data_IF_161888437587
#
_entry.id   IF_161888437587
#
_cell.length_a   1.000
_cell.length_b   1.000
_cell.length_c   1.000
_cell.angle_alpha   90.00
_cell.angle_beta   90.00
_cell.angle_gamma   90.00
#
_symmetry.space_group_name_H-M   'P 1'
#
loop_
_entity.id
_entity.type
_entity.pdbx_description
1 polymer ?
#
# COMPACT_ATOMS: atom_id res chain seq x y z
N UNK A 1 -15.39 -28.91 38.92
CA UNK A 1 -15.66 -29.14 37.55
C UNK A 1 -14.51 -28.16 36.83
N UNK A 2 -13.26 -28.82 36.79
CA UNK A 2 -12.04 -27.94 35.73
C UNK A 2 -12.35 -28.13 34.44
N UNK A 3 -12.61 -26.54 34.10
CA UNK A 3 -12.49 -26.50 32.11
C UNK A 3 -11.07 -26.58 32.22
N UNK A 4 -10.35 -27.89 31.96
CA UNK A 4 -9.50 -28.64 30.92
C UNK A 4 -9.17 -27.24 29.81
N UNK A 5 -7.94 -26.53 29.94
CA UNK A 5 -7.70 -25.66 28.62
C UNK A 5 -6.78 -26.61 27.98
N UNK A 6 -7.48 -27.33 26.93
CA UNK A 6 -7.26 -27.86 26.39
C UNK A 6 -5.55 -27.43 25.17
N UNK A 7 -4.50 -27.07 25.83
CA UNK A 7 -3.64 -26.32 25.22
C UNK A 7 -3.24 -27.47 24.00
N UNK A 8 -3.81 -27.27 22.73
CA UNK A 8 -3.80 -27.72 21.58
C UNK A 8 -1.90 -28.26 21.37
N UNK A 9 -1.06 -29.65 21.53
CA UNK A 9 0.17 -29.36 21.49
C UNK A 9 0.40 -29.90 19.99
N UNK A 10 1.33 -28.69 19.35
CA UNK A 10 1.52 -29.12 18.16
C UNK A 10 2.52 -30.28 17.81
N UNK A 11 2.51 -30.99 16.84
CA UNK A 11 3.20 -31.94 16.28
C UNK A 11 4.69 -31.53 16.34
N UNK A 12 5.50 -32.41 16.26
CA UNK A 12 6.80 -31.86 16.13
C UNK A 12 6.98 -31.46 15.07
N UNK A 13 5.94 -31.88 13.77
CA UNK A 13 6.17 -30.97 12.05
C UNK A 13 5.68 -30.10 12.23
N UNK A 14 4.50 -29.77 12.69
CA UNK A 14 3.91 -28.38 12.49
C UNK A 14 4.64 -27.55 13.37
N UNK A 15 5.39 -27.84 14.73
CA UNK A 15 6.11 -26.97 15.27
C UNK A 15 7.76 -27.05 14.31
N UNK A 16 7.91 -27.27 13.71
CA UNK A 16 9.26 -27.19 13.04
C UNK A 16 9.11 -26.54 11.55
N UNK A 17 7.96 -26.67 11.08
CA UNK A 17 7.50 -25.73 9.81
C UNK A 17 6.61 -24.64 10.72
N UNK A 18 6.23 -24.11 11.14
CA UNK A 18 5.94 -23.09 12.25
C UNK A 18 7.38 -22.33 12.62
N UNK A 19 8.46 -22.75 12.86
CA UNK A 19 10.08 -21.98 13.23
C UNK A 19 10.26 -21.63 12.00
N UNK A 20 10.06 -22.55 10.64
CA UNK A 20 10.75 -22.36 9.40
C UNK A 20 9.83 -21.29 8.93
N UNK A 21 8.60 -20.70 9.00
CA UNK A 21 8.33 -19.67 8.62
C UNK A 21 8.28 -18.28 9.26
N UNK A 22 9.06 -18.40 10.68
CA UNK A 22 8.90 -17.43 11.15
C UNK A 22 10.32 -17.05 10.86
N UNK A 23 11.25 -18.04 10.38
CA UNK A 23 12.98 -17.62 10.38
C UNK A 23 12.75 -16.56 8.95
N UNK A 24 11.68 -17.58 8.14
CA UNK A 24 11.56 -16.72 6.73
C UNK A 24 10.86 -15.47 7.01
N UNK A 25 10.00 -15.28 7.54
CA UNK A 25 9.47 -13.79 7.79
C UNK A 25 10.51 -12.91 8.43
N UNK A 26 11.09 -13.68 9.29
CA UNK A 26 12.58 -12.44 10.28
C UNK A 26 13.72 -12.24 8.72
N UNK A 27 13.56 -13.14 7.58
CA UNK A 27 14.74 -12.99 6.88
C UNK A 27 13.71 -11.59 5.73
N UNK A 28 12.45 -11.88 5.32
CA UNK A 28 11.68 -11.12 4.53
C UNK A 28 11.87 -9.48 5.12
N UNK A 29 11.63 -9.45 6.61
CA UNK A 29 11.87 -7.93 7.17
C UNK A 29 13.08 -7.40 7.38
N UNK A 30 14.22 -8.45 7.01
CA UNK A 30 15.47 -7.71 7.36
C UNK A 30 15.91 -7.61 5.85
N UNK A 31 15.23 -7.94 5.03
CA UNK A 31 15.50 -7.51 3.56
C UNK A 31 14.71 -6.19 3.41
N UNK A 32 13.65 -6.04 3.59
CA UNK A 32 12.95 -5.00 3.29
C UNK A 32 13.83 -3.50 4.33
N UNK A 33 14.10 -3.59 5.33
CA UNK A 33 15.14 -2.71 6.21
C UNK A 33 16.63 -2.72 5.35
N UNK A 34 16.92 -3.48 4.67
CA UNK A 34 18.28 -3.43 4.13
C UNK A 34 17.83 -2.66 2.84
N UNK A 35 17.08 -2.98 1.91
CA UNK A 35 16.33 -2.07 0.30
C UNK A 35 16.11 -0.65 1.09
N UNK A 36 15.54 -0.69 1.94
CA UNK A 36 15.41 1.29 2.46
C UNK A 36 17.02 1.81 2.74
N UNK A 37 17.34 1.74 2.99
CA UNK A 37 18.69 1.90 3.83
C UNK A 37 20.12 1.81 2.06
N UNK A 38 19.66 0.82 1.48
CA UNK A 38 20.40 0.76 0.00
C UNK A 38 20.17 0.68 -1.48
N UNK A 39 18.86 0.93 -1.45
CA UNK A 39 18.34 0.89 -2.53
C UNK A 39 18.23 2.40 -3.17
N UNK A 40 18.49 3.06 -4.23
CA UNK A 40 18.44 4.25 -4.58
C UNK A 40 16.71 4.18 -4.90
N UNK A 41 16.22 5.53 -5.04
CA UNK A 41 14.65 6.28 -4.83
C UNK A 41 13.99 5.98 -6.21
N UNK A 42 12.89 5.77 -6.77
CA UNK A 42 12.23 5.17 -7.67
C UNK A 42 12.52 6.47 -8.65
N UNK A 43 12.11 6.43 -9.88
CA UNK A 43 11.90 7.75 -11.02
C UNK A 43 10.92 8.42 -10.18
N UNK A 44 9.48 8.02 -10.17
CA UNK A 44 8.42 8.87 -9.75
C UNK A 44 8.71 9.30 -8.24
N UNK A 45 9.41 8.81 -7.59
CA UNK A 45 9.68 9.44 -6.16
C UNK A 45 10.95 10.70 -6.27
N UNK A 46 11.36 10.38 -7.26
CA UNK A 46 12.90 11.68 -7.63
C UNK A 46 12.26 12.83 -8.04
N UNK A 47 11.22 12.53 -9.08
CA UNK A 47 10.36 13.46 -9.72
C UNK A 47 9.05 14.18 -8.45
N UNK A 48 8.90 13.96 -7.53
CA UNK A 48 8.33 14.25 -6.05
C UNK A 48 9.40 14.83 -5.64
N UNK A 49 10.19 14.52 -5.05
CA UNK A 49 11.59 15.51 -4.39
C UNK A 49 11.63 16.40 -5.16
N UNK A 50 11.82 16.48 -6.21
CA UNK A 50 12.58 17.86 -7.47
C UNK A 50 11.43 18.76 -7.31
N UNK A 51 9.70 18.04 -6.88
CA UNK A 51 8.77 19.64 -7.36
C UNK A 51 8.86 19.68 -6.06
N UNK A 52 9.45 19.37 -4.88
CA UNK A 52 9.35 19.48 -2.96
C UNK A 52 10.77 20.72 -3.44
N UNK A 53 11.51 20.35 -3.85
CA UNK A 53 13.02 21.35 -4.09
C UNK A 53 12.47 22.52 -4.47
N UNK A 54 11.96 22.24 -5.90
CA UNK A 54 11.80 23.39 -6.50
C UNK A 54 10.49 24.90 -5.69
N UNK A 55 9.83 23.93 -5.09
CA UNK A 55 8.68 24.89 -4.82
C UNK A 55 9.49 25.54 -3.44
N UNK A 56 9.89 24.90 -2.81
CA UNK A 56 10.80 25.33 -1.81
C UNK A 56 11.42 26.71 -1.63
N UNK A 57 12.10 26.48 -3.19
CA UNK A 57 13.16 27.44 -3.76
C UNK A 57 12.80 28.47 -4.29
N UNK A 58 11.50 28.38 -5.66
CA UNK A 58 11.02 29.61 -6.52
C UNK A 58 9.17 29.60 -6.42
N UNK A 59 9.41 29.04 -5.22
CA UNK A 59 7.46 29.17 -4.61
C UNK A 59 6.80 28.19 -6.05
N UNK A 60 6.87 27.76 -6.76
CA UNK A 60 6.09 26.72 -7.63
C UNK A 60 6.61 25.59 -7.95
N UNK A 61 5.91 24.61 -7.72
CA UNK A 61 5.80 23.26 -8.15
C UNK A 61 5.78 22.70 -9.70
N UNK A 62 6.86 23.10 -9.81
CA UNK A 62 7.19 23.02 -11.78
C UNK A 62 8.70 22.30 -11.74
N UNK A 63 8.46 21.35 -12.81
CA UNK A 63 10.58 20.67 -13.02
C UNK A 63 11.06 22.05 -14.20
N UNK A 64 12.29 21.83 -13.73
CA UNK A 64 13.28 22.82 -14.16
C UNK A 64 13.42 22.59 -15.77
N UNK A 65 13.32 21.03 -16.13
CA UNK A 65 13.59 20.25 -17.33
C UNK A 65 12.22 19.94 -18.28
N UNK A 66 10.97 20.66 -17.93
CA UNK A 66 9.64 20.06 -17.98
C UNK A 66 8.63 18.98 -18.08
N UNK A 67 8.04 18.42 -18.84
CA UNK A 67 7.39 17.62 -18.59
C UNK A 67 8.36 16.56 -18.72
N UNK A 68 8.10 15.18 -17.94
CA UNK A 68 8.65 13.73 -17.95
C UNK A 68 8.43 13.04 -19.44
N UNK A 69 7.39 13.39 -20.20
CA UNK A 69 7.11 13.23 -21.67
C UNK A 69 6.78 14.58 -22.25
N UNK A 70 7.99 14.67 -22.84
CA UNK A 70 8.26 16.17 -23.80
C UNK A 70 7.45 15.77 -25.19
N UNK A 71 7.30 16.94 -25.89
CA UNK A 71 6.93 17.07 -26.86
C UNK A 71 7.80 16.36 -28.02
N UNK A 72 8.93 16.61 -27.85
CA UNK A 72 10.11 16.46 -28.49
C UNK A 72 10.69 15.81 -27.84
N UNK A 73 11.55 14.44 -27.70
CA UNK A 73 12.21 13.85 -26.72
C UNK A 73 13.58 14.38 -26.84
N UNK A 74 14.14 14.84 -27.40
CA UNK A 74 15.50 15.54 -27.71
C UNK A 74 15.78 16.60 -27.10
N UNK A 75 14.67 17.46 -27.13
CA UNK A 75 14.51 18.21 -25.87
C UNK A 75 14.07 18.56 -24.37
N UNK A 76 14.50 19.69 -23.66
CA UNK A 76 13.80 20.00 -22.86
C UNK A 76 13.44 21.27 -22.69
N UNK A 77 12.38 21.31 -22.53
CA UNK A 77 10.83 22.46 -22.34
C UNK A 77 10.43 22.93 -20.65
N UNK A 78 11.56 23.11 -20.47
CA UNK A 78 10.62 24.26 -18.96
C UNK A 78 9.31 25.31 -19.28
N UNK A 79 8.92 25.56 -20.36
CA UNK A 79 7.68 26.09 -20.45
C UNK A 79 6.40 25.00 -20.71
N UNK A 80 7.38 23.59 -20.89
CA UNK A 80 5.79 22.69 -20.78
C UNK A 80 6.29 21.74 -19.36
N UNK A 81 6.84 22.47 -18.52
CA UNK A 81 6.48 21.73 -17.17
C UNK A 81 5.09 21.72 -16.82
N UNK A 82 3.93 20.34 -16.31
CA UNK A 82 3.59 20.29 -15.36
C UNK A 82 3.71 20.71 -13.87
N UNK A 83 2.48 21.60 -13.76
CA UNK A 83 2.69 21.86 -12.35
C UNK A 83 2.28 20.76 -11.39
N UNK A 84 2.91 20.28 -10.37
CA UNK A 84 2.94 19.31 -9.38
C UNK A 84 1.39 18.86 -9.40
N UNK A 85 0.84 17.26 -9.63
CA UNK A 85 -0.42 16.70 -10.00
C UNK A 85 -0.82 16.50 -8.80
N UNK A 86 -1.68 16.32 -8.13
CA UNK A 86 -2.62 15.57 -6.69
C UNK A 86 -2.77 14.71 -7.02
N UNK A 87 -1.64 13.58 -5.42
CA UNK A 87 -1.80 12.28 -5.90
C UNK A 87 -0.72 11.53 -4.61
N UNK A 88 -0.36 10.46 -4.17
CA UNK A 88 0.29 9.79 -3.16
C UNK A 88 1.93 11.09 -2.84
N UNK A 89 1.93 11.65 -3.75
CA UNK A 89 2.82 13.16 -3.56
C UNK A 89 2.37 13.76 -2.50
N UNK A 90 0.63 13.71 -2.05
CA UNK A 90 0.33 15.09 -0.64
C UNK A 90 0.58 14.55 0.42
N UNK A 91 0.73 12.95 0.46
CA UNK A 91 0.72 12.50 2.03
C UNK A 91 2.08 12.14 2.12
N UNK A 92 2.99 12.23 1.08
CA UNK A 92 4.36 11.68 1.44
C UNK A 92 5.03 12.72 1.94
N UNK A 93 6.37 13.05 2.63
CA UNK A 93 7.00 13.82 3.19
C UNK A 93 8.01 14.64 1.95
N UNK A 94 8.73 15.34 2.39
CA UNK A 94 9.34 16.30 1.16
C UNK A 94 11.14 15.78 1.25
N UNK A 95 10.99 14.69 1.76
CA UNK A 95 12.46 14.45 2.25
C UNK A 95 13.16 12.99 1.87
N UNK A 96 13.61 12.69 1.59
CA UNK A 96 14.72 11.23 1.03
C UNK A 96 14.35 10.18 2.00
N UNK A 97 14.43 10.59 3.10
CA UNK A 97 14.17 9.69 4.23
C UNK A 97 12.86 9.64 4.91
N UNK A 98 12.30 10.41 4.35
CA UNK A 98 10.91 10.70 5.04
C UNK A 98 9.80 9.29 3.92
N UNK A 99 10.48 9.28 3.11
CA UNK A 99 9.97 8.66 1.84
C UNK A 99 10.12 7.03 2.27
N UNK A 100 11.68 6.94 2.44
CA UNK A 100 11.98 5.55 2.93
C UNK A 100 11.94 4.93 4.35
N UNK A 101 11.15 6.00 5.31
CA UNK A 101 11.00 5.64 6.53
C UNK A 101 9.00 5.54 6.52
N UNK A 102 8.27 6.21 5.80
CA UNK A 102 7.07 5.96 5.33
C UNK A 102 6.80 4.49 4.61
N UNK A 103 7.80 4.49 3.52
CA UNK A 103 7.47 3.37 2.45
C UNK A 103 7.52 1.98 3.51
N UNK A 104 8.74 1.85 4.21
CA UNK A 104 9.33 1.05 5.19
C UNK A 104 8.04 0.88 6.04
N UNK A 105 7.14 1.18 7.06
CA UNK A 105 6.49 1.95 7.64
C UNK A 105 5.20 0.72 7.26
N UNK A 106 4.17 1.08 5.80
CA UNK A 106 3.65 0.46 5.21
C UNK A 106 3.95 -0.93 4.91
N UNK A 107 4.87 -1.68 4.37
CA UNK A 107 5.35 -2.79 4.29
C UNK A 107 5.13 -3.30 5.87
N UNK A 108 6.09 -2.63 6.65
CA UNK A 108 5.87 -3.31 8.05
C UNK A 108 4.22 -3.48 8.66
N UNK A 109 3.51 -2.63 8.33
CA UNK A 109 2.17 -2.59 8.60
C UNK A 109 1.51 -3.37 7.93
N UNK A 110 1.40 -3.87 6.91
CA UNK A 110 0.98 -5.07 6.41
C UNK A 110 1.44 -6.02 6.55
N UNK A 111 2.89 -6.59 6.84
CA UNK A 111 3.21 -7.83 7.25
C UNK A 111 2.65 -8.28 8.62
N UNK A 112 2.75 -7.19 9.26
CA UNK A 112 2.15 -7.04 10.78
C UNK A 112 0.68 -7.02 11.19
N UNK A 113 -0.14 -6.41 10.16
CA UNK A 113 -1.63 -6.79 9.90
C UNK A 113 -1.93 -8.72 9.47
N UNK A 114 -1.35 -8.76 8.77
CA UNK A 114 -1.29 -10.27 8.06
C UNK A 114 -1.13 -11.67 9.36
N UNK A 115 0.52 -11.13 10.15
CA UNK A 115 0.73 -12.04 11.40
C UNK A 115 -0.21 -11.83 12.40
N UNK A 116 -1.33 -10.35 12.28
CA UNK A 116 -2.07 -10.58 13.80
C UNK A 116 -2.98 -11.40 13.65
N UNK A 117 -3.79 -11.67 12.24
CA UNK A 117 -4.77 -12.56 11.57
C UNK A 117 -4.30 -13.68 11.50
N UNK A 118 -3.42 -14.22 11.85
CA UNK A 118 -2.77 -15.46 12.01
C UNK A 118 -2.57 -16.15 10.45
N UNK A 119 -1.86 -15.36 9.68
CA UNK A 119 -1.61 -15.88 8.32
C UNK A 119 -0.03 -15.42 8.37
N UNK A 120 0.34 -16.48 8.72
CA UNK A 120 2.12 -16.22 8.80
C UNK A 120 2.70 -16.43 7.58
N UNK A 121 1.91 -18.14 6.60
CA UNK A 121 2.39 -18.09 5.26
C UNK A 121 2.30 -16.76 4.64
N UNK A 122 0.76 -16.41 4.32
CA UNK A 122 0.69 -14.79 3.67
C UNK A 122 1.61 -13.91 4.02
N UNK A 123 1.93 -13.23 5.24
CA UNK A 123 2.95 -12.35 5.80
C UNK A 123 4.55 -12.83 5.40
N UNK A 124 4.78 -14.06 5.83
CA UNK A 124 6.16 -14.43 4.72
C UNK A 124 5.41 -14.02 3.13
N UNK A 125 5.13 -14.34 2.60
CA UNK A 125 4.65 -14.58 1.17
C UNK A 125 4.84 -12.97 0.71
N UNK A 126 4.44 -12.08 1.48
CA UNK A 126 4.28 -10.54 1.52
C UNK A 126 5.87 -9.86 1.48
N UNK A 127 6.34 -10.29 2.79
CA UNK A 127 7.63 -10.33 3.14
C UNK A 127 8.87 -10.53 2.44
N UNK A 128 8.15 -11.59 1.62
CA UNK A 128 9.58 -11.93 0.72
C UNK A 128 9.29 -11.73 -0.93
N UNK A 129 8.24 -11.05 -1.38
CA UNK A 129 7.76 -10.90 -2.79
C UNK A 129 8.84 -9.98 -3.22
N UNK A 130 9.34 -9.72 -4.32
CA UNK A 130 10.49 -9.29 -4.82
C UNK A 130 9.65 -8.00 -5.33
N UNK A 131 8.70 -7.61 -6.01
CA UNK A 131 7.64 -6.66 -6.22
C UNK A 131 7.67 -5.50 -5.03
N UNK A 132 7.07 -6.20 -4.08
CA UNK A 132 7.36 -5.42 -2.44
C UNK A 132 8.38 -5.08 -2.00
N UNK A 133 9.54 -6.00 -1.76
CA UNK A 133 10.85 -5.29 -1.62
C UNK A 133 11.44 -4.03 -2.59
N UNK A 134 11.19 -4.28 -3.91
CA UNK A 134 11.09 -3.20 -4.67
C UNK A 134 10.54 -1.85 -4.25
N UNK A 135 9.58 -2.20 -4.38
CA UNK A 135 8.68 -0.70 -4.03
C UNK A 135 8.95 0.01 -2.81
N UNK A 136 8.99 -1.38 -1.60
CA UNK A 136 9.57 -0.74 -0.38
C UNK A 136 10.55 0.35 -0.33
N UNK A 137 12.00 -0.29 -1.00
CA UNK A 137 13.10 0.02 -0.92
C UNK A 137 13.80 1.53 -2.58
N UNK A 138 12.08 1.51 -3.57
CA UNK A 138 12.15 2.89 -3.87
C UNK A 138 10.85 3.74 -3.43
N UNK A 139 10.73 3.46 -2.73
CA UNK A 139 9.77 4.26 -2.00
C UNK A 139 8.02 4.94 -3.32
N UNK A 140 7.29 3.32 -3.67
CA UNK A 140 6.99 3.45 -4.39
C UNK A 140 5.39 3.45 -4.31
N UNK A 141 4.26 3.77 -4.12
CA UNK A 141 3.28 3.38 -3.66
C UNK A 141 2.79 1.82 -3.93
N UNK A 142 3.03 1.05 -4.44
CA UNK A 142 2.48 -0.03 -4.86
C UNK A 142 2.17 -0.81 -3.76
N UNK A 143 2.84 -0.92 -2.24
CA UNK A 143 2.62 -1.47 -0.87
C UNK A 143 1.54 -0.59 -0.56
N UNK A 144 1.22 0.71 -0.31
CA UNK A 144 0.03 1.20 -0.31
C UNK A 144 -1.23 0.66 -0.99
N UNK A 145 -1.07 0.70 -1.93
CA UNK A 145 -2.01 0.20 -3.00
C UNK A 145 -2.44 -1.37 -2.28
N UNK A 146 -1.19 -2.38 -2.54
CA UNK A 146 -1.88 -3.99 -2.09
C UNK A 146 -2.85 -3.54 -0.99
N UNK A 147 -2.31 -3.10 0.16
CA UNK A 147 -3.11 -3.18 1.92
C UNK A 147 -4.38 -2.60 1.49
N UNK A 148 -4.75 -1.43 0.70
CA UNK A 148 -5.92 -1.32 0.86
C UNK A 148 -7.02 -1.95 -0.48
N UNK A 149 -6.18 -2.43 -1.54
CA UNK A 149 -6.64 -3.85 -1.77
C UNK A 149 -7.23 -4.73 -1.00
N UNK A 150 -6.53 -5.64 -0.21
CA UNK A 150 -6.69 -6.19 0.70
C UNK A 150 -7.73 -5.80 1.87
N UNK A 151 -7.68 -4.72 2.20
CA UNK A 151 -8.75 -4.72 2.84
C UNK A 151 -10.37 -4.57 2.24
N UNK A 152 -10.26 -4.44 0.40
CA UNK A 152 -11.42 -4.14 -0.19
C UNK A 152 -11.81 -5.58 0.27
N UNK A 153 -11.19 -6.58 -0.35
CA UNK A 153 -10.92 -8.10 0.12
C UNK A 153 -11.49 -8.05 1.04
N UNK A 154 -11.26 -8.50 2.05
CA UNK A 154 -11.33 -8.61 3.54
C UNK A 154 -12.53 -7.98 3.76
N UNK A 155 -13.24 -6.37 3.34
CA UNK A 155 -14.71 -6.37 3.57
C UNK A 155 -15.58 -7.08 2.39
N UNK A 156 -15.33 -7.49 1.57
CA UNK A 156 -16.38 -8.31 0.63
C UNK A 156 -16.19 -9.68 1.55
N UNK A 157 -15.35 -9.90 1.61
CA UNK A 157 -15.26 -11.41 2.20
C UNK A 157 -16.07 -11.69 3.88
N UNK A 158 -16.15 -10.79 4.69
CA UNK A 158 -17.03 -10.21 5.91
C UNK A 158 -18.19 -10.26 5.13
N UNK A 159 -18.82 -9.43 4.36
CA UNK A 159 -20.29 -9.16 4.15
C UNK A 159 -20.84 -10.20 3.77
N UNK A 160 -19.55 -10.92 2.82
CA UNK A 160 -20.59 -12.33 2.44
C UNK A 160 -21.14 -13.63 3.19
N UNK A 161 -20.56 -13.57 4.78
CA UNK A 161 -20.56 -14.22 5.81
C UNK A 161 -21.81 -13.38 6.68
N UNK A 162 -22.21 -12.61 6.25
CA UNK A 162 -23.00 -11.56 7.39
C UNK A 162 -24.59 -11.72 6.84
N UNK A 163 -25.42 -12.18 7.83
CA UNK A 163 -26.87 -12.72 7.86
C UNK A 163 -28.13 -11.47 7.77
N UNK A 164 -27.30 -10.18 8.15
CA UNK A 164 -28.20 -9.14 8.79
C UNK A 164 -27.85 -8.06 7.68
N UNK A 165 -29.04 -8.25 6.77
CA UNK A 165 -29.08 -7.03 5.38
C UNK A 165 -28.76 -5.76 5.96
N UNK A 166 -29.26 -5.35 6.77
CA UNK A 166 -28.64 -4.07 6.87
C UNK A 166 -27.54 -3.16 7.32
N UNK A 167 -27.02 -4.11 8.34
CA UNK A 167 -25.46 -4.33 8.27
C UNK A 167 -24.86 -4.16 7.32
N UNK A 168 -25.08 -5.55 6.03
CA UNK A 168 -24.56 -5.50 5.25
C UNK A 168 -24.33 -4.07 3.99
N UNK A 169 -25.69 -3.47 3.89
CA UNK A 169 -25.81 -2.12 3.17
C UNK A 169 -24.90 -1.15 4.10
N UNK A 170 -24.74 -0.97 4.81
CA UNK A 170 -24.14 0.28 5.50
C UNK A 170 -22.73 -0.61 5.44
N UNK A 171 -22.00 -1.70 5.19
CA UNK A 171 -20.72 -2.16 5.23
C UNK A 171 -20.14 -1.96 4.02
N UNK A 172 -21.18 -2.66 3.05
CA UNK A 172 -20.57 -2.21 1.62
C UNK A 172 -20.38 -1.09 0.99
N UNK A 173 -20.90 0.11 1.43
CA UNK A 173 -20.47 1.34 1.53
C UNK A 173 -19.39 1.73 1.81
N UNK A 174 -18.61 0.84 2.76
CA UNK A 174 -17.30 0.91 3.76
C UNK A 174 -16.30 0.39 2.71
N UNK A 175 -16.84 -0.53 1.66
CA UNK A 175 -15.51 -0.51 0.23
C UNK A 175 -15.10 0.91 -0.55
N UNK A 176 -15.86 1.38 -0.45
CA UNK A 176 -15.70 2.98 -1.67
C UNK A 176 -14.60 3.53 -0.35
N UNK A 177 -14.11 3.67 1.01
CA UNK A 177 -12.97 4.11 1.57
C UNK A 177 -12.11 3.70 1.09
N UNK A 178 -11.27 2.80 0.76
CA UNK A 178 -9.99 1.96 0.78
C UNK A 178 -10.27 2.49 -0.76
N UNK A 179 -11.06 2.32 -1.85
CA UNK A 179 -11.24 2.46 -2.88
C UNK A 179 -10.84 3.91 -3.32
N UNK A 180 -11.12 5.08 -2.66
CA UNK A 180 -10.98 6.46 -2.61
C UNK A 180 -9.79 6.37 -2.30
N UNK A 181 -9.14 5.81 -1.39
CA UNK A 181 -7.42 6.20 -1.17
C UNK A 181 -6.85 5.36 -2.69
N UNK A 182 -6.68 4.69 -3.14
CA UNK A 182 -6.32 3.68 -4.29
C UNK A 182 -6.35 4.75 -5.43
N UNK A 183 -7.41 5.33 -5.60
CA UNK A 183 -8.04 6.79 -6.50
C UNK A 183 -7.21 7.95 -6.37
N UNK A 184 -6.85 7.99 -4.98
CA UNK A 184 -6.54 9.54 -3.98
C UNK A 184 -4.66 9.14 -4.76
N UNK A 185 -4.41 7.96 -4.37
CA UNK A 185 -3.21 7.97 -4.72
C UNK A 185 -2.52 8.36 -6.11
N UNK A 186 -3.65 7.49 -6.71
CA UNK A 186 -3.36 8.16 -8.48
C UNK A 186 -2.98 9.61 -8.70
N UNK A 187 -4.10 10.53 -7.95
CA UNK A 187 -3.90 11.43 -8.25
C UNK A 187 -5.12 11.68 -9.01
N UNK A 188 -6.05 10.84 -8.40
CA UNK A 188 -7.63 11.07 -9.15
C UNK A 188 -8.64 11.36 -7.81
N UNK A 189 -9.75 12.00 -8.10
CA UNK A 189 -10.79 12.87 -7.21
C UNK A 189 -11.06 11.45 -6.61
N UNK A 190 -11.05 11.40 -5.20
CA UNK A 190 -11.83 10.71 -4.17
C UNK A 190 -13.22 10.47 -4.43
N UNK A 191 -13.68 11.16 -5.14
CA UNK A 191 -14.95 10.50 -5.31
C UNK A 191 -15.45 9.80 -5.99
N UNK A 192 -14.15 8.99 -7.05
CA UNK A 192 -14.00 7.68 -7.88
C UNK A 192 -14.23 6.46 -7.10
N UNK A 193 -14.20 7.05 -5.31
CA UNK A 193 -14.25 5.47 -4.68
C UNK A 193 -16.16 5.43 -4.22
N UNK A 194 -16.94 6.51 -4.34
CA UNK A 194 -18.14 6.13 -4.23
C UNK A 194 -19.00 4.77 -5.74
N UNK A 195 -18.76 5.11 -6.83
CA UNK A 195 -19.35 4.04 -8.10
C UNK A 195 -18.54 2.28 -7.16
N UNK A 196 -17.73 2.75 -6.91
CA UNK A 196 -17.34 0.80 -6.08
C UNK A 196 -18.06 0.76 -4.90
N UNK A 197 -18.44 1.39 -4.07
CA UNK A 197 -19.27 1.49 -2.93
C UNK A 197 -20.53 0.84 -3.50
N UNK A 198 -20.93 2.26 -4.42
CA UNK A 198 -22.41 1.67 -4.75
C UNK A 198 -22.74 0.38 -5.68
N UNK A 199 -21.77 -0.18 -6.66
CA UNK A 199 -21.70 -1.33 -7.49
C UNK A 199 -21.98 -2.46 -6.19
N UNK A 200 -20.90 -2.37 -5.00
CA UNK A 200 -20.68 -3.41 -4.05
C UNK A 200 -22.21 -3.19 -3.34
N UNK A 201 -22.72 -2.30 -2.80
CA UNK A 201 -23.76 -2.31 -2.39
C UNK A 201 -25.01 -2.83 -3.39
N UNK A 202 -25.29 -2.48 -4.63
CA UNK A 202 -26.32 -3.22 -5.68
C UNK A 202 -25.84 -4.53 -5.99
N UNK A 203 -24.55 -4.95 -5.76
CA UNK A 203 -24.19 -6.27 -6.03
C UNK A 203 -24.91 -6.90 -4.81
N UNK A 204 -24.80 -7.01 -3.59
CA UNK A 204 -24.91 -7.64 -2.21
C UNK A 204 -26.80 -7.45 -1.83
N UNK A 205 -27.42 -6.23 -3.18
CA UNK A 205 -28.73 -6.22 -2.98
C UNK A 205 -29.63 -7.73 -4.21
N UNK A 206 -28.94 -7.77 -4.99
CA UNK A 206 -29.26 -8.79 -5.88
C UNK A 206 -28.59 -10.18 -5.48
N UNK A 207 -27.84 -10.33 -5.22
CA UNK A 207 -27.43 -11.54 -3.90
C UNK A 207 -28.36 -12.28 -2.95
#
# INVERSE_FOLDING_TARGET
>A
MEDDESTQVLTDEEYSRQKWWKLLLIIGVCLNALVVFTSDLGLDTHIHLTYATVEAGQGEAALDWGHTRPIDPLSSDPSYAPVKEDGWFDFIGDSPNDVRLLSFAITLGFIGLLYKQQQLELAVMVALYPTFIFSTGRGYPEVFIAVMLYAVVILIAHECRQEDVNKARLRALSIAVPMAAIVAVKGMSMWWGLPFGLAALAWFEAA
#
